data_IF_179893554274
#
_entry.id   IF_179893554274
#
_cell.length_a   1.000
_cell.length_b   1.000
_cell.length_c   1.000
_cell.angle_alpha   90.00
_cell.angle_beta   90.00
_cell.angle_gamma   90.00
#
_symmetry.space_group_name_H-M   'P 1'
#
loop_
_entity.id
_entity.type
_entity.pdbx_description
1 polymer ?
#
# COMPACT_ATOMS: atom_id res chain seq x y z
N UNK A 1 36.92 13.64 66.83
CA UNK A 1 38.20 13.78 65.83
C UNK A 1 36.62 14.66 64.74
N UNK A 2 37.45 15.68 64.05
CA UNK A 2 37.03 16.40 63.11
C UNK A 2 37.13 15.71 61.69
N UNK A 3 36.73 16.21 60.08
CA UNK A 3 35.09 16.51 60.44
C UNK A 3 34.64 15.64 58.61
N UNK A 4 33.83 15.95 58.69
CA UNK A 4 32.62 15.68 56.96
C UNK A 4 32.94 17.34 56.41
N UNK A 5 32.47 17.30 55.54
CA UNK A 5 31.83 16.63 54.45
C UNK A 5 32.18 16.68 52.74
N UNK A 6 31.98 16.21 51.49
CA UNK A 6 31.97 17.06 50.52
C UNK A 6 31.32 15.93 49.25
N UNK A 7 30.45 16.78 48.55
CA UNK A 7 29.58 16.31 47.34
C UNK A 7 29.83 17.53 46.74
N UNK A 8 29.80 17.97 45.23
CA UNK A 8 29.11 17.11 44.02
C UNK A 8 30.23 17.43 42.53
N UNK A 9 30.11 16.87 41.70
CA UNK A 9 30.76 17.72 40.45
C UNK A 9 30.39 17.29 39.37
N UNK A 10 29.34 17.88 38.45
CA UNK A 10 28.54 17.93 37.32
C UNK A 10 30.06 18.84 36.82
N UNK A 11 30.35 18.13 35.17
CA UNK A 11 30.54 18.90 33.87
C UNK A 11 30.14 18.49 32.62
N UNK A 12 29.34 19.42 31.97
CA UNK A 12 29.35 19.95 30.78
C UNK A 12 30.09 19.19 29.55
N UNK A 13 29.55 19.69 27.96
CA UNK A 13 29.43 19.29 27.02
C UNK A 13 30.89 19.51 25.78
N UNK A 14 30.58 18.52 25.15
CA UNK A 14 31.85 19.13 24.35
C UNK A 14 31.61 19.09 22.70
N UNK A 15 31.70 20.24 21.94
CA UNK A 15 30.97 21.01 20.68
C UNK A 15 30.75 20.41 19.26
N UNK A 16 30.39 20.56 18.42
CA UNK A 16 31.37 21.28 17.20
C UNK A 16 32.11 21.69 16.76
N UNK A 17 32.91 20.81 15.82
CA UNK A 17 33.80 21.58 14.88
C UNK A 17 33.81 20.99 13.54
N UNK A 18 33.93 21.74 12.59
CA UNK A 18 34.52 21.70 11.20
C UNK A 18 35.56 21.80 10.71
N UNK A 19 35.94 20.81 9.77
CA UNK A 19 36.99 21.25 8.79
C UNK A 19 39.00 20.90 9.32
N UNK A 20 39.38 19.55 7.99
CA UNK A 20 40.44 20.27 7.85
C UNK A 20 40.86 19.64 6.63
N UNK A 21 41.42 20.45 5.87
CA UNK A 21 41.73 20.49 4.21
C UNK A 21 43.67 20.84 4.88
N UNK A 22 43.69 19.89 3.67
CA UNK A 22 45.38 19.67 3.35
C UNK A 22 45.65 19.96 1.87
N UNK A 23 46.39 20.79 1.26
CA UNK A 23 46.25 20.28 -0.30
C UNK A 23 48.13 20.44 -0.53
N UNK A 24 48.00 20.54 -1.86
CA UNK A 24 49.76 21.06 -3.18
C UNK A 24 49.96 20.14 -3.92
N UNK A 25 49.78 20.57 -4.88
CA UNK A 25 49.93 22.18 -5.76
C UNK A 25 50.22 21.59 -7.10
N UNK A 26 50.67 22.92 -7.98
CA UNK A 26 50.99 23.02 -9.28
C UNK A 26 49.98 22.27 -10.19
N UNK A 27 49.34 23.43 -11.64
CA UNK A 27 49.84 24.37 -11.63
C UNK A 27 48.90 24.44 -13.90
N UNK A 28 48.85 25.88 -14.15
CA UNK A 28 49.00 26.31 -15.09
C UNK A 28 47.36 26.49 -15.85
N UNK A 29 47.47 28.07 -15.90
CA UNK A 29 46.72 28.81 -17.42
C UNK A 29 45.16 28.78 -17.60
N UNK A 30 44.84 29.66 -17.94
CA UNK A 30 43.41 29.80 -18.39
C UNK A 30 42.65 29.62 -19.48
N UNK A 31 41.61 29.17 -19.81
CA UNK A 31 40.83 29.12 -20.81
C UNK A 31 39.31 29.32 -20.27
N UNK A 32 38.38 30.15 -20.57
CA UNK A 32 37.01 30.51 -20.01
C UNK A 32 36.40 29.42 -21.10
N UNK A 33 35.47 28.29 -20.79
CA UNK A 33 34.39 28.02 -21.45
C UNK A 33 32.95 27.79 -20.66
N UNK A 34 31.95 28.34 -20.60
CA UNK A 34 31.08 28.59 -20.08
C UNK A 34 30.26 26.93 -21.42
N UNK A 35 29.77 25.83 -20.31
CA UNK A 35 29.05 25.54 -20.74
C UNK A 35 28.09 24.33 -19.25
N UNK A 36 26.99 24.02 -19.66
CA UNK A 36 26.09 22.81 -19.06
C UNK A 36 26.00 22.87 -17.17
N UNK A 37 25.50 23.20 -16.83
CA UNK A 37 24.49 22.83 -15.33
C UNK A 37 23.56 21.78 -16.24
N UNK A 38 24.00 19.70 -15.33
CA UNK A 38 23.42 19.49 -15.22
C UNK A 38 21.94 19.15 -14.90
N UNK A 39 20.93 18.86 -15.16
CA UNK A 39 19.47 18.99 -15.17
C UNK A 39 19.36 18.03 -14.21
N UNK A 40 18.92 18.21 -12.18
CA UNK A 40 18.19 17.34 -11.56
C UNK A 40 17.14 16.55 -12.24
N UNK A 41 16.92 15.30 -11.93
CA UNK A 41 14.95 14.94 -12.98
C UNK A 41 14.40 15.16 -11.76
N UNK A 42 14.12 16.27 -11.51
CA UNK A 42 12.70 15.96 -10.47
C UNK A 42 11.48 16.12 -11.49
N UNK A 43 11.14 14.63 -11.33
CA UNK A 43 9.84 14.25 -12.11
C UNK A 43 9.18 14.04 -11.51
N UNK A 44 8.36 15.01 -11.31
CA UNK A 44 6.74 14.92 -10.98
C UNK A 44 6.07 13.86 -10.78
N UNK A 45 5.93 12.86 -9.87
CA UNK A 45 5.39 11.30 -10.47
C UNK A 45 3.91 12.08 -10.51
N UNK A 46 2.85 12.28 -11.69
CA UNK A 46 1.61 12.63 -11.43
C UNK A 46 0.73 11.45 -11.55
N UNK A 47 0.68 11.34 -10.12
CA UNK A 47 -0.40 10.52 -9.95
C UNK A 47 -1.65 11.57 -10.17
N UNK A 48 -2.54 11.54 -10.88
CA UNK A 48 -3.53 12.37 -10.57
C UNK A 48 -4.80 11.96 -9.26
N UNK A 49 -4.12 12.64 -8.18
CA UNK A 49 -5.27 13.06 -6.91
C UNK A 49 -6.28 13.28 -7.82
N UNK A 50 -7.27 13.13 -8.01
CA UNK A 50 -8.96 13.39 -7.60
C UNK A 50 -9.71 13.87 -6.62
N UNK A 51 -9.91 15.34 -5.56
CA UNK A 51 -10.80 16.27 -5.39
C UNK A 51 -12.34 15.47 -5.75
N UNK A 52 -12.89 14.87 -4.09
CA UNK A 52 -14.12 14.46 -4.82
C UNK A 52 -14.59 15.92 -4.46
N UNK A 53 -14.72 17.46 -4.40
CA UNK A 53 -15.59 18.08 -3.91
C UNK A 53 -16.70 18.39 -5.81
N UNK A 54 -16.27 18.14 -6.58
CA UNK A 54 -17.05 17.83 -8.21
C UNK A 54 -17.83 16.66 -8.08
N UNK A 55 -17.91 15.79 -7.11
CA UNK A 55 -18.88 14.79 -6.88
C UNK A 55 -20.20 14.82 -6.64
N UNK A 56 -20.19 16.08 -5.63
CA UNK A 56 -20.85 16.61 -4.62
C UNK A 56 -21.65 17.65 -5.51
N UNK A 57 -22.98 17.66 -6.43
CA UNK A 57 -23.22 18.59 -6.77
C UNK A 57 -23.46 19.78 -5.50
N UNK A 58 -22.92 20.86 -6.21
CA UNK A 58 -22.40 22.52 -5.11
C UNK A 58 -23.32 22.46 -4.01
N UNK A 59 -22.52 23.28 -2.91
CA UNK A 59 -22.82 23.52 -2.02
C UNK A 59 -23.59 24.80 -2.74
N UNK A 60 -24.71 24.73 -2.50
CA UNK A 60 -25.67 26.29 -3.54
C UNK A 60 -26.84 25.98 -2.56
N UNK A 61 -27.75 26.55 -1.93
CA UNK A 61 -28.34 26.54 -1.09
C UNK A 61 -30.14 25.96 -1.95
N UNK A 62 -30.73 25.14 -1.45
CA UNK A 62 -31.35 24.11 -1.27
C UNK A 62 -32.48 24.93 -2.41
N UNK A 63 -32.66 25.00 -3.43
CA UNK A 63 -33.75 25.41 -4.35
C UNK A 63 -34.88 24.11 -4.52
N UNK A 64 -36.19 24.33 -4.12
CA UNK A 64 -36.77 22.87 -4.63
C UNK A 64 -36.62 22.65 -6.22
N UNK A 65 -35.82 21.65 -6.92
CA UNK A 65 -36.31 21.15 -8.33
C UNK A 65 -35.32 20.50 -9.09
N UNK A 66 -34.74 19.37 -8.47
CA UNK A 66 -33.42 18.89 -9.38
C UNK A 66 -33.28 17.47 -8.61
N UNK A 67 -34.26 16.69 -8.31
CA UNK A 67 -34.51 15.39 -7.50
C UNK A 67 -35.35 14.33 -8.94
N UNK A 68 -34.53 13.76 -9.50
CA UNK A 68 -35.34 13.24 -11.07
C UNK A 68 -36.11 11.81 -9.52
N UNK A 69 -36.99 10.93 -9.24
CA UNK A 69 -37.65 10.76 -8.65
C UNK A 69 -38.14 9.63 -9.18
N UNK A 70 -37.55 8.12 -8.93
CA UNK A 70 -38.14 6.92 -9.27
C UNK A 70 -39.16 6.70 -8.24
N UNK A 71 -40.11 5.58 -8.48
CA UNK A 71 -41.81 5.41 -8.15
C UNK A 71 -41.10 4.68 -7.11
N UNK A 72 -40.17 4.62 -6.47
CA UNK A 72 -40.13 4.04 -4.69
C UNK A 72 -39.57 4.71 -3.94
N UNK A 73 -39.47 5.66 -3.67
CA UNK A 73 -38.86 6.56 -2.08
C UNK A 73 -37.40 6.14 -2.07
N UNK A 74 -36.59 5.89 -2.71
CA UNK A 74 -35.36 5.61 -2.68
C UNK A 74 -34.34 6.27 -3.10
N UNK A 75 -34.15 7.53 -2.81
CA UNK A 75 -32.78 8.03 -3.55
C UNK A 75 -31.57 7.33 -3.44
N UNK A 76 -30.68 6.81 -3.90
CA UNK A 76 -29.16 6.07 -4.12
C UNK A 76 -28.81 6.63 -4.08
N UNK A 77 -27.67 7.15 -3.26
CA UNK A 77 -26.52 8.19 -3.61
C UNK A 77 -26.07 7.78 -5.48
N UNK A 78 -25.86 8.64 -6.10
CA UNK A 78 -25.08 8.32 -7.13
C UNK A 78 -23.61 8.15 -7.09
N UNK A 79 -23.29 8.88 -6.22
CA UNK A 79 -21.73 9.22 -5.22
C UNK A 79 -20.80 8.14 -6.03
N UNK A 80 -21.18 7.19 -5.53
CA UNK A 80 -20.12 5.42 -5.56
C UNK A 80 -20.11 5.18 -6.75
N UNK A 81 -21.78 5.16 -7.58
CA UNK A 81 -21.76 4.90 -9.00
C UNK A 81 -20.88 5.69 -9.91
N UNK A 82 -20.56 7.15 -9.55
CA UNK A 82 -20.39 7.92 -10.70
C UNK A 82 -18.73 7.77 -10.07
N UNK A 83 -18.03 7.79 -8.70
CA UNK A 83 -16.81 7.55 -8.42
C UNK A 83 -16.37 6.01 -9.47
N UNK A 84 -16.98 5.22 -9.21
CA UNK A 84 -16.04 4.07 -9.66
C UNK A 84 -16.52 4.22 -11.36
N UNK A 85 -17.66 4.72 -12.06
CA UNK A 85 -17.73 4.59 -13.35
C UNK A 85 -16.88 5.98 -14.03
N UNK A 86 -16.82 6.88 -13.83
CA UNK A 86 -16.10 8.16 -13.95
C UNK A 86 -14.31 8.50 -13.81
N UNK A 87 -13.98 7.57 -12.46
CA UNK A 87 -12.98 7.72 -11.97
C UNK A 87 -12.06 6.32 -12.19
N UNK A 88 -12.53 5.49 -10.72
CA UNK A 88 -12.07 4.20 -10.97
C UNK A 88 -11.61 3.30 -12.20
N UNK A 89 -12.65 3.38 -12.33
CA UNK A 89 -12.67 2.16 -14.02
C UNK A 89 -11.13 2.91 -14.87
N UNK A 90 -11.69 4.02 -15.40
CA UNK A 90 -10.51 4.90 -16.25
C UNK A 90 -8.95 4.50 -15.73
N UNK A 91 -9.17 4.72 -13.89
CA UNK A 91 -7.61 4.87 -13.55
C UNK A 91 -7.32 4.07 -13.70
N UNK A 92 -7.78 2.67 -13.27
CA UNK A 92 -7.33 1.11 -12.83
C UNK A 92 -6.77 0.99 -14.86
N UNK A 93 -7.95 0.87 -15.70
CA UNK A 93 -7.51 0.66 -16.93
C UNK A 93 -6.25 1.33 -17.91
N UNK A 94 -5.93 2.31 -17.50
CA UNK A 94 -4.83 3.14 -17.72
C UNK A 94 -3.68 3.47 -17.14
N UNK A 95 -4.07 3.18 -15.74
CA UNK A 95 -2.75 3.18 -14.88
C UNK A 95 -2.52 2.16 -13.97
N UNK A 96 -3.43 1.20 -13.67
CA UNK A 96 -3.23 -0.09 -12.84
C UNK A 96 -3.01 0.21 -11.37
N UNK A 97 -2.74 1.44 -11.14
CA UNK A 97 -3.09 2.34 -9.41
C UNK A 97 -4.21 3.04 -9.58
N UNK A 98 -4.68 3.48 -8.60
CA UNK A 98 -5.87 4.32 -8.06
C UNK A 98 -6.15 4.58 -6.79
N UNK A 99 -5.99 6.16 -6.25
CA UNK A 99 -5.87 6.80 -5.35
C UNK A 99 -7.59 7.26 -5.21
N UNK A 100 -7.91 7.43 -4.15
CA UNK A 100 -9.24 8.12 -3.82
C UNK A 100 -8.94 8.57 -2.40
N UNK A 101 -8.92 9.73 -2.15
CA UNK A 101 -8.78 10.58 -1.19
C UNK A 101 -10.38 11.05 -0.61
N UNK A 102 -10.21 11.32 1.08
CA UNK A 102 -11.44 11.75 1.87
C UNK A 102 -12.48 10.40 1.27
N UNK A 103 -12.19 8.96 1.75
CA UNK A 103 -13.26 8.66 0.91
C UNK A 103 -14.32 7.77 1.81
N UNK A 104 -13.74 8.03 2.93
CA UNK A 104 -15.92 7.56 4.06
C UNK A 104 -15.89 9.21 4.64
N UNK A 105 -14.66 9.79 5.18
CA UNK A 105 -14.42 11.55 5.37
C UNK A 105 -14.33 11.25 6.50
N UNK A 106 -14.07 11.94 7.17
CA UNK A 106 -13.07 12.20 8.90
C UNK A 106 -13.86 11.42 10.23
N UNK A 107 -15.30 11.83 9.88
CA UNK A 107 -16.06 11.06 11.19
C UNK A 107 -15.63 9.10 11.17
N UNK A 108 -16.30 8.83 9.89
CA UNK A 108 -16.51 7.37 9.69
C UNK A 108 -15.26 7.05 9.83
N UNK A 109 -14.10 7.70 8.76
CA UNK A 109 -12.80 7.07 8.68
C UNK A 109 -12.08 6.80 10.79
N UNK A 110 -12.46 8.14 11.13
CA UNK A 110 -11.77 8.31 12.73
C UNK A 110 -12.70 6.88 13.58
N UNK A 111 -13.84 6.63 13.04
CA UNK A 111 -14.50 5.78 13.96
C UNK A 111 -13.98 4.04 13.41
N UNK A 112 -13.79 3.69 12.05
CA UNK A 112 -12.16 3.03 11.59
C UNK A 112 -11.24 2.75 12.39
N UNK A 113 -10.40 3.95 12.55
CA UNK A 113 -9.11 4.14 13.11
C UNK A 113 -9.64 3.74 14.69
N UNK A 114 -10.59 4.06 15.39
CA UNK A 114 -10.66 3.71 16.61
C UNK A 114 -10.96 1.87 17.10
N UNK A 115 -11.96 1.36 16.21
CA UNK A 115 -11.76 0.27 16.35
C UNK A 115 -10.70 -0.41 15.59
N UNK A 116 -10.01 -0.26 15.08
CA UNK A 116 -8.51 -0.62 14.56
C UNK A 116 -7.63 -0.45 15.72
N UNK A 117 -7.55 0.14 16.56
CA UNK A 117 -6.49 0.93 17.69
C UNK A 117 -6.92 -0.50 18.95
N UNK A 118 -8.17 -0.27 19.23
CA UNK A 118 -9.15 -1.47 19.98
C UNK A 118 -8.72 -2.47 19.60
N UNK A 119 -8.62 -3.22 18.27
CA UNK A 119 -8.28 -5.15 18.56
C UNK A 119 -6.56 -4.63 18.70
N UNK A 120 -5.85 -3.48 18.05
CA UNK A 120 -4.37 -3.56 18.66
C UNK A 120 -4.43 -4.04 19.80
N UNK A 121 -5.01 -2.86 21.19
CA UNK A 121 -4.43 -3.09 22.20
C UNK A 121 -4.97 -4.33 23.00
N UNK A 122 -6.27 -5.19 22.00
CA UNK A 122 -6.97 -6.12 22.95
C UNK A 122 -5.66 -7.33 22.67
N UNK A 123 -4.78 -7.14 22.32
CA UNK A 123 -3.71 -8.32 21.68
C UNK A 123 -3.76 -9.38 20.39
N UNK A 124 -5.12 -8.78 19.58
CA UNK A 124 -5.58 -9.76 18.82
C UNK A 124 -4.94 -10.10 17.80
N UNK A 125 -3.92 -9.01 17.08
CA UNK A 125 -2.86 -9.20 16.58
C UNK A 125 -1.71 -10.33 16.51
N UNK A 126 -1.38 -10.89 15.47
CA UNK A 126 -0.56 -11.84 14.96
C UNK A 126 0.86 -11.17 14.30
N UNK A 127 1.96 -12.19 14.17
CA UNK A 127 3.06 -11.58 13.40
C UNK A 127 2.39 -11.80 12.12
N UNK A 128 2.84 -10.83 10.46
CA UNK A 128 2.60 -10.94 9.24
C UNK A 128 3.41 -12.22 9.20
N UNK A 129 2.20 -13.21 8.45
CA UNK A 129 2.66 -14.19 7.46
C UNK A 129 2.88 -14.64 6.42
N UNK A 130 3.69 -15.40 5.71
CA UNK A 130 4.03 -15.57 4.28
C UNK A 130 3.28 -16.48 3.65
N UNK A 131 2.94 -16.68 2.36
CA UNK A 131 1.82 -17.99 1.79
C UNK A 131 3.01 -18.94 1.54
N UNK A 132 4.58 -19.10 1.57
CA UNK A 132 5.51 -19.82 1.55
C UNK A 132 6.48 -19.63 2.86
N UNK A 133 6.15 -20.43 3.55
CA UNK A 133 6.98 -20.43 4.87
C UNK A 133 8.51 -21.41 4.26
N UNK A 134 9.33 -20.33 3.52
CA UNK A 134 10.72 -21.61 2.83
C UNK A 134 11.73 -20.86 4.30
N UNK A 135 11.96 -19.91 5.19
CA UNK A 135 12.63 -20.08 6.21
C UNK A 135 11.93 -19.56 7.58
N UNK A 136 12.87 -19.61 8.55
CA UNK A 136 11.97 -19.40 9.95
C UNK A 136 11.47 -18.27 10.63
N UNK A 137 12.17 -17.02 9.90
CA UNK A 137 12.17 -15.87 10.13
C UNK A 137 11.31 -14.72 8.70
N UNK A 138 10.25 -14.89 9.51
CA UNK A 138 8.97 -14.10 8.71
C UNK A 138 9.37 -12.59 8.84
N UNK A 139 10.06 -12.20 9.71
CA UNK A 139 10.16 -10.25 10.14
C UNK A 139 11.39 -10.28 9.53
N UNK A 140 12.34 -11.05 8.54
CA UNK A 140 13.51 -10.67 7.36
C UNK A 140 12.50 -10.16 6.14
N UNK A 141 11.45 -10.63 5.95
CA UNK A 141 10.50 -10.17 4.96
C UNK A 141 9.50 -9.32 5.57
N UNK A 142 8.44 -9.20 5.91
CA UNK A 142 7.73 -8.07 6.61
C UNK A 142 7.72 -8.26 8.13
N UNK A 143 7.73 -6.63 8.83
CA UNK A 143 7.72 -6.33 9.92
C UNK A 143 6.67 -6.15 11.12
N UNK A 144 5.29 -6.29 10.12
CA UNK A 144 3.66 -5.55 10.84
C UNK A 144 3.28 -6.72 11.41
N UNK A 145 2.15 -6.77 12.04
CA UNK A 145 1.07 -7.48 12.68
C UNK A 145 0.06 -7.28 12.23
N UNK A 146 -0.71 -8.86 12.32
CA UNK A 146 -2.23 -8.41 11.39
C UNK A 146 -3.30 -9.24 12.07
N UNK A 147 -3.97 -8.97 12.06
CA UNK A 147 -5.83 -9.90 12.41
C UNK A 147 -6.59 -9.83 11.28
N UNK A 148 -7.14 -10.57 10.89
CA UNK A 148 -8.07 -11.00 10.36
C UNK A 148 -9.29 -10.98 10.80
N UNK A 149 -10.65 -9.85 9.75
CA UNK A 149 -12.00 -9.32 10.61
C UNK A 149 -12.45 -9.47 8.94
N UNK A 150 -13.81 -10.23 9.60
CA UNK A 150 -15.04 -10.18 9.06
C UNK A 150 -16.10 -9.37 8.61
N UNK A 151 -16.06 -8.37 9.85
CA UNK A 151 -17.23 -7.56 10.07
C UNK A 151 -18.05 -7.37 11.07
N UNK A 152 -18.09 -8.88 11.59
CA UNK A 152 -19.47 -9.58 11.99
C UNK A 152 -18.90 -9.68 13.77
N UNK A 153 -17.86 -9.37 14.19
CA UNK A 153 -16.77 -9.33 15.24
C UNK A 153 -17.83 -7.76 15.89
N UNK A 154 -17.51 -8.31 17.44
CA UNK A 154 -17.93 -7.30 18.47
C UNK A 154 -16.92 -6.16 18.29
N UNK A 155 -17.33 -4.63 18.32
CA UNK A 155 -16.26 -3.67 17.97
C UNK A 155 -15.91 -3.14 16.35
N UNK A 156 -15.95 -4.50 15.44
CA UNK A 156 -15.86 -4.47 13.95
C UNK A 156 -17.19 -3.87 13.09
N UNK A 157 -17.61 -2.91 13.76
CA UNK A 157 -19.29 -2.53 12.69
C UNK A 157 -18.79 -1.45 11.91
N UNK A 158 -18.11 -0.53 12.33
CA UNK A 158 -17.40 0.42 11.20
C UNK A 158 -16.48 -0.16 10.07
N UNK A 159 -15.28 -0.78 10.58
CA UNK A 159 -14.43 -1.72 9.94
C UNK A 159 -15.60 -2.76 8.68
N UNK A 160 -16.84 -3.14 9.42
CA UNK A 160 -17.87 -3.56 7.94
C UNK A 160 -18.44 -2.55 7.38
N UNK A 161 -18.51 -1.38 7.58
CA UNK A 161 -19.43 -0.34 6.86
C UNK A 161 -18.56 0.17 6.26
N UNK A 162 -16.72 -0.27 6.09
CA UNK A 162 -15.84 0.23 5.25
C UNK A 162 -15.89 -0.84 3.99
N UNK A 163 -15.91 -1.96 4.84
CA UNK A 163 -15.93 -3.50 3.69
C UNK A 163 -16.87 -3.12 2.50
N UNK A 164 -18.12 -3.04 2.94
CA UNK A 164 -19.16 -2.76 2.01
C UNK A 164 -19.16 -1.54 1.14
N UNK A 165 -18.75 -0.61 1.77
CA UNK A 165 -18.50 0.37 0.60
C UNK A 165 -17.30 0.67 -0.29
N UNK A 166 -16.42 -0.38 0.03
CA UNK A 166 -15.51 -1.30 -1.07
C UNK A 166 -16.22 -1.92 -2.02
N UNK A 167 -16.88 -3.23 -1.17
CA UNK A 167 -18.01 -3.95 -2.32
C UNK A 167 -18.70 -3.06 -3.17
N UNK A 168 -19.58 -2.20 -2.55
CA UNK A 168 -19.87 -1.11 -3.68
C UNK A 168 -19.47 -0.45 -4.85
N UNK A 169 -18.29 -0.12 -4.25
CA UNK A 169 -17.45 0.69 -5.52
C UNK A 169 -17.48 -0.38 -6.99
N UNK A 170 -16.28 -1.80 -6.11
CA UNK A 170 -15.99 -2.98 -6.55
C UNK A 170 -17.39 -3.25 -7.93
N UNK A 171 -18.71 -3.48 -6.87
CA UNK A 171 -19.70 -3.75 -7.92
C UNK A 171 -20.14 -2.69 -8.96
N UNK A 172 -20.47 -1.23 -9.03
CA UNK A 172 -20.35 -0.68 -9.80
C UNK A 172 -19.04 -0.71 -11.18
N UNK A 173 -18.01 -1.41 -10.99
CA UNK A 173 -17.03 -1.79 -11.56
C UNK A 173 -16.56 -2.64 -12.43
N UNK A 174 -17.60 -3.40 -11.89
CA UNK A 174 -17.40 -5.18 -12.13
C UNK A 174 -17.96 -5.66 -14.13
N UNK A 175 -17.36 -5.94 -14.46
CA UNK A 175 -17.20 -6.29 -15.72
C UNK A 175 -16.53 -4.91 -16.43
N UNK A 176 -16.12 -4.24 -15.78
CA UNK A 176 -15.29 -3.06 -16.63
C UNK A 176 -13.60 -2.95 -15.89
N UNK A 177 -13.22 -3.69 -15.28
CA UNK A 177 -12.11 -4.03 -15.06
C UNK A 177 -10.96 -4.32 -15.49
N UNK A 178 -10.47 -4.17 -16.85
CA UNK A 178 -10.24 -5.12 -18.02
C UNK A 178 -11.28 -6.45 -18.09
N UNK A 179 -10.56 -7.60 -18.25
CA UNK A 179 -11.39 -8.71 -18.00
C UNK A 179 -11.81 -9.19 -16.81
N UNK A 180 -11.38 -9.06 -16.19
CA UNK A 180 -12.01 -9.51 -14.82
C UNK A 180 -13.34 -9.53 -14.45
N UNK A 181 -13.63 -10.75 -13.76
CA UNK A 181 -15.43 -11.15 -13.40
C UNK A 181 -15.01 -11.22 -12.05
N UNK A 182 -15.36 -9.95 -10.85
CA UNK A 182 -15.17 -10.22 -9.60
C UNK A 182 -16.33 -10.87 -8.76
N UNK A 183 -16.04 -11.75 -8.35
CA UNK A 183 -17.41 -12.81 -7.66
C UNK A 183 -17.18 -12.78 -6.10
N UNK A 184 -16.21 -12.28 -5.06
CA UNK A 184 -15.73 -12.66 -3.85
C UNK A 184 -14.39 -11.69 -3.64
N UNK A 185 -14.39 -11.53 -2.31
CA UNK A 185 -13.03 -10.94 -1.50
C UNK A 185 -12.66 -11.83 -0.62
N UNK A 186 -11.53 -11.34 -0.05
CA UNK A 186 -11.06 -12.00 1.15
C UNK A 186 -11.68 -11.14 2.58
N UNK A 187 -11.58 -11.76 4.09
CA UNK A 187 -12.01 -11.35 4.80
C UNK A 187 -10.89 -9.73 4.89
N UNK A 188 -11.33 -8.81 6.14
CA UNK A 188 -10.35 -7.57 5.89
C UNK A 188 -8.71 -7.92 7.03
N UNK A 189 -7.47 -7.82 6.41
CA UNK A 189 -6.81 -7.59 6.78
C UNK A 189 -6.17 -6.92 7.49
N UNK A 190 -6.48 -6.64 8.91
CA UNK A 190 -6.12 -5.16 9.73
C UNK A 190 -4.56 -5.40 9.88
N UNK A 191 -3.92 -3.76 9.72
CA UNK A 191 -2.46 -4.60 9.81
C UNK A 191 -2.04 -3.37 10.63
N UNK A 192 -0.58 -3.65 11.02
CA UNK A 192 -0.08 -2.51 11.90
C UNK A 192 1.24 -2.62 12.02
N UNK A 193 2.19 -1.57 11.24
CA UNK A 193 3.83 -1.90 11.28
C UNK A 193 3.72 -0.78 12.38
N UNK A 194 4.40 -1.68 13.66
CA UNK A 194 4.75 -0.74 15.02
C UNK A 194 5.71 0.41 14.78
N UNK A 195 6.28 0.66 13.96
CA UNK A 195 7.55 1.84 13.66
C UNK A 195 8.68 1.29 13.72
N UNK A 196 10.15 1.80 14.33
CA UNK A 196 11.21 1.25 14.28
C UNK A 196 11.80 0.85 13.50
N UNK A 197 11.16 1.08 12.12
CA UNK A 197 11.85 0.45 11.10
C UNK A 197 11.70 -0.69 10.26
N UNK A 198 10.66 -0.78 11.15
CA UNK A 198 9.67 -1.81 10.17
C UNK A 198 9.14 -1.56 9.03
N UNK A 199 8.87 -2.77 8.31
CA UNK A 199 8.72 -2.84 6.50
C UNK A 199 8.06 -3.56 6.17
N UNK A 200 7.94 -3.30 4.78
CA UNK A 200 7.90 -5.05 3.75
C UNK A 200 8.41 -4.91 2.64
N UNK A 201 9.75 -5.73 2.45
CA UNK A 201 10.42 -6.15 1.24
C UNK A 201 9.67 -5.74 -0.04
N UNK A 202 10.38 -6.02 -0.91
CA UNK A 202 9.46 -5.86 -2.65
C UNK A 202 8.99 -7.07 -2.82
N UNK A 203 7.71 -7.22 -3.12
CA UNK A 203 7.03 -8.48 -3.42
C UNK A 203 5.60 -8.68 -4.55
N UNK A 204 5.13 -9.12 -4.90
CA UNK A 204 3.86 -9.17 -5.69
C UNK A 204 2.95 -9.68 -4.99
N UNK A 205 1.69 -9.56 -4.93
CA UNK A 205 0.45 -9.67 -3.94
C UNK A 205 0.63 -10.86 -4.98
N UNK A 206 0.16 -11.08 -5.90
CA UNK A 206 -0.22 -12.54 -6.96
C UNK A 206 0.44 -13.04 -7.30
N UNK A 207 1.84 -13.55 -7.31
CA UNK A 207 2.87 -13.83 -8.30
C UNK A 207 2.41 -14.97 -9.08
N UNK A 208 1.47 -16.18 -8.39
CA UNK A 208 1.21 -17.52 -9.09
C UNK A 208 -0.15 -17.70 -9.67
N UNK A 209 -0.84 -16.72 -9.69
CA UNK A 209 -2.30 -16.98 -9.83
C UNK A 209 -2.86 -17.62 -8.96
N UNK A 210 -2.99 -17.09 -7.83
CA UNK A 210 -3.85 -17.54 -6.48
C UNK A 210 -5.42 -17.47 -6.80
N UNK A 211 -6.08 -16.47 -7.72
CA UNK A 211 -7.18 -15.42 -8.14
C UNK A 211 -7.42 -13.85 -7.81
N UNK A 212 -6.41 -13.82 -6.69
CA UNK A 212 -6.65 -12.45 -6.10
C UNK A 212 -6.32 -11.59 -7.56
N UNK A 213 -7.52 -10.81 -7.76
CA UNK A 213 -7.09 -9.60 -9.14
C UNK A 213 -7.01 -8.09 -8.91
N UNK A 214 -7.52 -7.74 -8.11
CA UNK A 214 -7.06 -6.37 -7.14
C UNK A 214 -6.87 -6.33 -5.90
N UNK A 215 -6.43 -5.80 -5.68
CA UNK A 215 -5.92 -5.34 -4.14
C UNK A 215 -6.06 -4.15 -3.49
N UNK A 216 -6.87 -4.12 -2.71
CA UNK A 216 -7.44 -2.92 -1.84
C UNK A 216 -7.46 -2.14 -0.65
N UNK A 217 -6.75 -1.07 -0.78
CA UNK A 217 -6.17 -1.22 0.84
C UNK A 217 -6.58 0.39 1.66
N UNK A 218 -7.12 0.81 2.35
CA UNK A 218 -7.60 2.02 3.34
C UNK A 218 -6.62 2.28 4.21
N UNK A 219 -6.59 3.58 3.88
CA UNK A 219 -5.13 3.76 5.16
C UNK A 219 -5.63 4.89 6.36
N UNK A 220 -5.19 4.55 7.95
CA UNK A 220 -6.03 5.20 9.09
C UNK A 220 -5.01 6.03 9.56
N UNK A 221 -4.26 6.93 8.86
CA UNK A 221 -2.70 7.68 9.36
C UNK A 221 -2.77 9.00 9.60
N UNK A 222 -3.43 9.80 10.77
CA UNK A 222 -3.53 10.72 10.63
C UNK A 222 -2.40 11.71 10.73
N UNK A 223 -2.36 12.65 9.98
CA UNK A 223 -1.09 13.64 10.02
C UNK A 223 0.10 13.50 9.94
N UNK A 224 0.06 12.06 8.74
CA UNK A 224 1.40 11.26 8.93
C UNK A 224 2.07 12.14 7.61
N UNK A 225 3.38 12.38 8.09
CA UNK A 225 4.32 13.16 7.20
C UNK A 225 5.72 12.01 6.91
N UNK A 226 5.61 11.78 5.87
CA UNK A 226 6.43 10.51 5.33
C UNK A 226 7.97 10.65 5.32
N UNK A 227 7.98 12.37 5.26
CA UNK A 227 9.44 12.84 5.23
C UNK A 227 10.22 12.20 7.00
N UNK A 228 9.37 12.41 7.63
CA UNK A 228 9.74 11.90 9.58
C UNK A 228 9.62 10.50 9.75
N UNK A 229 8.04 10.13 9.19
CA UNK A 229 7.73 9.03 9.82
C UNK A 229 8.08 7.63 8.82
N UNK A 230 9.02 7.73 7.53
CA UNK A 230 8.72 7.19 6.14
C UNK A 230 7.26 6.06 6.12
N UNK A 231 7.60 5.07 5.64
CA UNK A 231 5.73 4.20 5.63
C UNK A 231 5.24 4.21 4.39
N UNK A 232 6.38 4.70 3.56
CA UNK A 232 5.74 5.56 2.02
C UNK A 232 5.58 3.60 1.26
N UNK A 233 4.25 3.39 0.62
CA UNK A 233 4.13 2.78 -0.22
C UNK A 233 4.44 2.63 -1.78
N UNK A 234 5.83 2.36 -2.19
CA UNK A 234 6.47 2.37 -3.52
C UNK A 234 6.04 1.72 -4.63
N UNK A 235 5.00 1.63 -5.67
CA UNK A 235 5.07 0.70 -6.70
C UNK A 235 5.47 1.16 -7.82
N UNK A 236 6.26 -0.45 -8.18
CA UNK A 236 7.39 -0.05 -9.72
C UNK A 236 6.18 -1.07 -10.78
N UNK A 237 5.06 -0.30 -11.28
CA UNK A 237 4.38 -0.65 -12.44
C UNK A 237 5.44 -1.32 -13.42
N UNK A 238 5.36 -2.40 -13.57
CA UNK A 238 5.55 -2.94 -14.68
C UNK A 238 5.56 -2.57 -16.22
N UNK A 239 6.46 -2.56 -16.92
CA UNK A 239 6.76 -1.30 -18.21
C UNK A 239 6.82 0.34 -17.87
N UNK A 240 6.87 0.94 -16.82
CA UNK A 240 7.14 2.20 -16.73
C UNK A 240 8.37 2.26 -16.31
N UNK A 241 9.26 3.08 -16.90
CA UNK A 241 10.47 4.07 -16.03
C UNK A 241 10.14 4.54 -14.88
N UNK A 242 9.03 5.09 -14.29
CA UNK A 242 8.97 5.44 -12.83
C UNK A 242 8.43 4.41 -11.85
N UNK A 243 8.59 5.14 -10.50
CA UNK A 243 7.82 4.39 -9.55
C UNK A 243 6.38 5.40 -8.84
N UNK A 244 5.70 4.51 -8.54
CA UNK A 244 4.68 5.66 -7.45
C UNK A 244 4.78 5.68 -6.14
N UNK A 245 5.20 6.57 -5.68
CA UNK A 245 4.73 6.85 -4.11
C UNK A 245 3.84 7.31 -3.39
N UNK A 246 3.55 6.63 -2.75
CA UNK A 246 2.06 6.46 -1.70
C UNK A 246 2.31 6.39 -0.49
N UNK A 247 2.12 7.91 0.22
CA UNK A 247 2.20 7.98 1.69
C UNK A 247 0.59 7.25 2.04
N UNK A 248 0.63 6.80 3.26
CA UNK A 248 -0.72 6.17 4.22
C UNK A 248 -1.44 7.05 4.17
N UNK A 249 -1.83 8.20 4.24
CA UNK A 249 -2.64 9.43 4.94
C UNK A 249 -3.77 8.43 4.93
N UNK A 250 -4.57 9.15 5.87
CA UNK A 250 -5.90 9.09 6.54
C UNK A 250 -7.06 9.33 5.46
N UNK A 251 -7.92 8.34 6.01
CA UNK A 251 -8.80 8.23 4.59
C UNK A 251 -8.94 7.77 3.32
N UNK A 252 -7.49 7.44 2.62
CA UNK A 252 -6.79 7.11 2.12
C UNK A 252 -7.20 6.09 1.25
N UNK A 253 -8.23 5.90 0.19
CA UNK A 253 -8.40 4.09 -0.50
C UNK A 253 -7.78 4.42 -1.34
N UNK A 254 -6.63 3.08 -1.97
CA UNK A 254 -6.14 2.82 -3.01
C UNK A 254 -6.49 1.42 -4.09
N UNK A 255 -6.58 1.31 -4.70
CA UNK A 255 -6.59 0.31 -5.72
C UNK A 255 -5.40 0.04 -6.55
N UNK A 256 -5.22 -1.32 -7.07
CA UNK A 256 -4.40 -1.93 -7.98
C UNK A 256 -4.29 -3.00 -8.11
N UNK A 257 -3.58 -3.63 -9.38
CA UNK A 257 -3.82 -4.93 -9.81
C UNK A 257 -2.42 -5.77 -9.20
N UNK A 258 -3.34 -6.73 -8.17
CA UNK A 258 -2.50 -7.71 -7.37
C UNK A 258 -1.44 -8.40 -8.21
N UNK A 259 -1.63 -8.59 -9.52
CA UNK A 259 -0.54 -9.31 -10.02
C UNK A 259 0.99 -8.77 -10.44
N UNK A 260 1.79 -9.60 -11.13
CA UNK A 260 3.14 -8.88 -12.01
C UNK A 260 3.51 -7.26 -12.58
N UNK A 261 2.20 -6.76 -12.21
CA UNK A 261 2.25 -5.56 -13.45
C UNK A 261 2.72 -4.52 -11.58
N UNK A 262 2.28 -4.80 -10.83
CA UNK A 262 2.62 -4.02 -9.71
C UNK A 262 3.59 -4.85 -8.29
N UNK A 263 4.83 -4.72 -8.80
CA UNK A 263 5.91 -5.49 -7.73
C UNK A 263 5.99 -3.82 -6.77
N UNK A 264 5.63 -4.00 -5.29
CA UNK A 264 5.13 -3.24 -4.37
C UNK A 264 6.21 -3.12 -3.02
N UNK A 265 6.53 -2.80 -2.52
CA UNK A 265 7.83 -2.85 -1.45
C UNK A 265 6.88 -1.67 0.07
N UNK A 266 6.48 -1.58 1.12
CA UNK A 266 6.42 -0.60 2.56
C UNK A 266 7.74 -0.70 2.89
N UNK A 267 8.17 0.88 2.32
CA UNK A 267 9.48 1.40 2.97
C UNK A 267 9.56 1.25 4.69
N UNK A 268 10.84 1.01 5.14
CA UNK A 268 10.38 1.47 6.69
C UNK A 268 9.86 2.60 7.97
N UNK A 269 8.88 2.35 8.31
CA UNK A 269 8.28 2.71 8.94
C UNK A 269 8.74 3.45 10.36
N UNK A 270 8.93 4.41 10.60
CA UNK A 270 9.32 5.13 12.32
C UNK A 270 8.22 5.41 12.92
N UNK A 271 7.03 5.45 13.03
CA UNK A 271 5.90 5.51 13.20
C UNK A 271 4.58 4.31 13.18
N UNK A 272 3.55 4.04 14.56
CA UNK A 272 2.99 3.02 14.18
C UNK A 272 2.19 3.42 13.12
N UNK A 273 1.59 2.39 12.18
CA UNK A 273 1.17 2.63 10.59
C UNK A 273 0.00 1.56 10.60
N UNK A 274 -1.14 1.93 10.79
CA UNK A 274 -2.66 1.28 10.39
C UNK A 274 -2.78 1.03 8.85
N UNK A 275 -3.42 -0.37 8.14
CA UNK A 275 -4.06 -0.30 7.06
C UNK A 275 -4.70 -1.16 7.50
N UNK A 276 -6.03 -1.20 6.29
CA UNK A 276 -6.75 -2.23 6.19
C UNK A 276 -7.01 -2.49 4.37
N UNK A 277 -6.74 -3.62 4.80
CA UNK A 277 -6.47 -4.34 2.75
C UNK A 277 -7.43 -5.48 2.67
N UNK A 278 -8.18 -6.01 1.45
CA UNK A 278 -8.61 -6.66 0.78
C UNK A 278 -8.64 -6.91 -0.32
N UNK A 279 -8.30 -8.03 -0.62
CA UNK A 279 -8.46 -8.74 -1.80
C UNK A 279 -9.71 -9.01 -2.64
N UNK A 280 -10.03 -8.63 -4.21
CA UNK A 280 -10.87 -9.13 -4.46
C UNK A 280 -10.37 -10.01 -5.44
N UNK A 281 -11.18 -11.30 -5.92
CA UNK A 281 -11.04 -12.34 -6.91
C UNK A 281 -11.47 -12.51 -7.80
N UNK A 282 -10.94 -12.42 -9.14
CA UNK A 282 -11.74 -13.30 -10.80
C UNK A 282 -11.75 -14.52 -10.53
N UNK A 283 -13.55 -14.31 -10.91
CA UNK A 283 -13.68 -15.72 -10.77
C UNK A 283 -13.09 -17.59 -11.36
N UNK A 284 -12.47 -16.85 -12.65
CA UNK A 284 -12.29 -18.00 -13.26
C UNK A 284 -10.43 -18.21 -13.11
N UNK A 285 -9.88 -17.14 -12.41
CA UNK A 285 -8.35 -17.50 -11.57
C UNK A 285 -8.66 -18.46 -10.50
N UNK A 286 -9.53 -17.86 -9.64
CA UNK A 286 -9.94 -18.45 -8.28
C UNK A 286 -10.30 -20.08 -8.74
N UNK A 287 -10.70 -20.03 -9.34
CA UNK A 287 -11.86 -21.54 -9.59
C UNK A 287 -10.23 -22.55 -9.99
N UNK A 288 -9.57 -21.73 -10.79
CA UNK A 288 -8.42 -22.75 -11.52
C UNK A 288 -7.82 -23.21 -10.01
N UNK A 289 -7.46 -21.77 -9.84
CA UNK A 289 -6.31 -22.14 -8.34
C UNK A 289 -6.85 -22.97 -7.29
N UNK A 290 -8.04 -22.92 -6.98
CA UNK A 290 -8.49 -24.04 -5.80
C UNK A 290 -8.54 -25.64 -6.49
N UNK A 291 -8.49 -25.74 -7.98
CA UNK A 291 -8.12 -27.00 -8.47
C UNK A 291 -6.57 -27.36 -8.29
N UNK A 292 -6.19 -26.91 -8.67
CA UNK A 292 -4.41 -26.56 -8.35
C UNK A 292 -3.67 -27.20 -6.40
N UNK A 293 -4.69 -26.55 -5.92
CA UNK A 293 -4.45 -26.68 -4.33
C UNK A 293 -5.00 -27.51 -4.17
N UNK A 294 -6.09 -28.03 -4.14
CA UNK A 294 -6.83 -29.29 -4.10
C UNK A 294 -6.25 -30.68 -4.55
N UNK A 295 -5.47 -30.71 -5.76
CA UNK A 295 -5.10 -31.54 -6.62
C UNK A 295 -3.28 -31.76 -6.20
N UNK A 296 -3.06 -31.06 -5.00
CA UNK A 296 -1.65 -30.76 -4.91
C UNK A 296 -0.32 -31.01 -5.90
N UNK A 297 -0.74 -30.48 -7.20
CA UNK A 297 0.27 -30.04 -8.26
C UNK A 297 1.11 -29.09 -7.76
N UNK A 298 1.68 -28.89 -6.92
CA UNK A 298 3.26 -28.13 -6.52
C UNK A 298 4.07 -28.29 -8.02
N UNK A 299 4.20 -27.41 -8.73
CA UNK A 299 4.65 -27.46 -10.03
C UNK A 299 5.43 -28.33 -10.34
N UNK A 300 5.46 -29.23 -11.74
CA UNK A 300 6.10 -30.35 -12.05
C UNK A 300 7.83 -29.73 -11.29
N UNK A 301 8.89 -30.27 -10.56
CA UNK A 301 9.82 -30.19 -11.03
C UNK A 301 10.38 -30.36 -12.22
N UNK A 302 10.61 -29.78 -12.82
CA UNK A 302 11.31 -30.11 -14.13
C UNK A 302 12.69 -29.88 -13.85
N UNK A 303 13.59 -31.14 -13.63
CA UNK A 303 15.05 -31.38 -13.39
C UNK A 303 15.59 -30.77 -14.71
N UNK A 304 16.31 -29.58 -14.80
CA UNK A 304 17.51 -29.06 -15.64
C UNK A 304 17.92 -30.59 -16.48
N UNK A 305 17.92 -30.83 -17.87
CA UNK A 305 18.31 -31.84 -18.42
C UNK A 305 19.77 -31.79 -18.08
N UNK A 306 20.74 -32.61 -18.22
CA UNK A 306 22.36 -32.46 -18.06
C UNK A 306 22.56 -32.74 -19.32
N UNK A 307 24.12 -31.65 -19.33
CA UNK A 307 24.41 -31.19 -20.55
C UNK A 307 24.83 -32.99 -21.19
N UNK A 308 24.28 -32.98 -22.57
CA UNK A 308 24.73 -34.34 -23.57
C UNK A 308 26.20 -34.28 -23.67
N UNK A 309 26.85 -35.40 -22.67
CA UNK A 309 28.25 -35.45 -23.28
C UNK A 309 28.36 -36.57 -24.55
N UNK A 310 28.72 -34.87 -25.38
CA UNK A 310 29.27 -35.59 -26.93
C UNK A 310 30.36 -36.95 -26.46
N UNK A 311 30.23 -38.26 -27.57
CA UNK A 311 30.90 -38.67 -28.31
C UNK A 311 32.36 -38.89 -27.64
N UNK A 312 32.52 -39.81 -27.21
CA UNK A 312 33.79 -40.73 -27.81
C UNK A 312 34.61 -41.04 -26.67
N UNK A 313 35.07 -42.58 -26.96
CA UNK A 313 36.37 -43.74 -27.52
C UNK A 313 35.85 -44.98 -27.53
N UNK A 314 36.81 -45.53 -28.51
CA UNK A 314 36.96 -46.82 -28.81
C UNK A 314 37.32 -48.14 -27.21
N UNK A 315 36.59 -48.92 -27.99
CA UNK A 315 37.62 -50.13 -28.11
C UNK A 315 36.44 -51.59 -27.79
#
# INVERSE_FOLDING_TARGET
APPSPEAPAEAAPVTNNHVAAAGAAAGGEAEASAAAQSPSPSGEAVLLYRDKSNLYPGGVQAGPGAAALRPNGQTKSLVPQRLALEYIVPCMNKHGICVVDDFLGKELGGLVAEEVRALHHTGRFTDGQLVSQKSDSSKDIRGDKITWVEGKEPGCQTIRLLMNSMDDLIRHCNGKLGNYKINGRTKAMVACYPGNGTGYVLHVDNPNGDGRCVTCIYYLNKDWDAKVSGGILRIFPEGKAQFADIEPKFDRLLFFWSDRRNPHEVQPAFATRYAITVWYFDADERARAKVKYLTGEKGVRVELNKPSDSVGKDV
#
